data_IF_955848985591
#
_entry.id   IF_955848985591
#
_cell.length_a   1.000
_cell.length_b   1.000
_cell.length_c   1.000
_cell.angle_alpha   90.00
_cell.angle_beta   90.00
_cell.angle_gamma   90.00
#
_symmetry.space_group_name_H-M   'P 1'
#
loop_
_entity.id
_entity.type
_entity.pdbx_description
1 polymer ?
#
# COMPACT_ATOMS: atom_id res chain seq x y z
N UNK A 1 -35.33 -5.26 4.17
CA UNK A 1 -35.30 -4.79 5.41
C UNK A 1 -34.14 -5.29 5.91
N UNK A 2 -33.02 -4.09 5.87
CA UNK A 2 -31.45 -5.19 6.15
C UNK A 2 -31.62 -5.20 7.43
N UNK A 3 -31.13 -6.61 7.99
CA UNK A 3 -30.98 -6.95 9.29
C UNK A 3 -29.45 -6.43 9.81
N UNK A 4 -29.91 -5.50 10.83
CA UNK A 4 -28.64 -4.57 11.67
C UNK A 4 -27.58 -5.68 12.48
N UNK A 5 -26.38 -5.02 11.70
CA UNK A 5 -25.61 -5.72 12.88
C UNK A 5 -25.17 -5.52 14.30
N UNK A 6 -26.32 -5.15 14.87
CA UNK A 6 -26.95 -4.96 16.03
C UNK A 6 -27.93 -6.29 16.70
N UNK A 7 -27.86 -7.38 15.71
CA UNK A 7 -28.68 -8.54 16.41
C UNK A 7 -28.29 -9.26 17.62
N UNK A 8 -28.64 -9.16 18.56
CA UNK A 8 -27.70 -10.17 19.58
C UNK A 8 -27.69 -11.60 19.61
N UNK A 9 -28.23 -12.00 18.40
CA UNK A 9 -28.06 -13.32 17.70
C UNK A 9 -27.03 -13.57 17.28
N UNK A 10 -26.61 -12.35 16.18
CA UNK A 10 -25.10 -12.51 15.15
C UNK A 10 -24.14 -12.39 16.11
N UNK A 11 -24.66 -11.39 17.07
CA UNK A 11 -23.01 -11.07 17.90
C UNK A 11 -23.02 -12.45 18.74
N UNK A 12 -24.00 -13.35 18.90
CA UNK A 12 -23.49 -14.43 20.49
C UNK A 12 -23.18 -15.90 19.73
N UNK A 13 -23.07 -15.56 18.19
CA UNK A 13 -23.01 -16.73 17.15
C UNK A 13 -21.71 -17.23 17.46
N UNK A 14 -21.09 -18.32 17.62
CA UNK A 14 -20.05 -19.37 18.00
C UNK A 14 -18.90 -18.14 16.91
N UNK A 15 -19.25 -18.71 15.78
CA UNK A 15 -18.00 -18.51 14.97
C UNK A 15 -17.42 -16.72 14.67
N UNK A 16 -18.57 -16.13 14.96
CA UNK A 16 -18.51 -14.50 15.32
C UNK A 16 -17.60 -13.78 16.40
N UNK A 17 -17.77 -14.89 17.61
CA UNK A 17 -16.80 -14.80 18.90
C UNK A 17 -15.06 -15.33 18.70
N UNK A 18 -15.29 -16.48 18.09
CA UNK A 18 -13.93 -16.79 18.04
C UNK A 18 -13.42 -15.88 16.61
N UNK A 19 -13.89 -15.27 15.46
CA UNK A 19 -13.01 -14.20 14.70
C UNK A 19 -13.04 -13.13 15.71
N UNK A 20 -13.26 -12.62 16.71
CA UNK A 20 -13.43 -11.88 17.49
C UNK A 20 -12.40 -11.73 18.27
N UNK A 21 -12.23 -13.19 18.66
CA UNK A 21 -10.86 -13.43 19.74
C UNK A 21 -9.87 -13.13 18.57
N UNK A 22 -9.73 -13.96 17.69
CA UNK A 22 -8.60 -13.91 16.78
C UNK A 22 -7.88 -12.72 16.45
N UNK A 23 -8.78 -11.99 15.89
CA UNK A 23 -8.66 -9.97 15.74
C UNK A 23 -7.87 -9.26 17.23
N UNK A 24 -8.30 -9.65 17.79
CA UNK A 24 -7.82 -9.42 19.17
C UNK A 24 -6.58 -9.69 19.57
N UNK A 25 -6.37 -11.44 19.65
CA UNK A 25 -5.19 -11.91 19.91
C UNK A 25 -4.47 -10.79 18.68
N UNK A 26 -4.55 -11.29 17.59
CA UNK A 26 -3.90 -10.74 16.14
C UNK A 26 -3.56 -8.30 16.72
N UNK A 27 -4.09 -8.22 17.20
CA UNK A 27 -4.10 -6.54 17.50
C UNK A 27 -3.15 -6.38 18.64
N UNK A 28 -3.05 -7.55 20.01
CA UNK A 28 -2.23 -7.56 20.59
C UNK A 28 -1.18 -7.87 20.88
N UNK A 29 -0.68 -8.73 19.61
CA UNK A 29 0.41 -9.34 19.27
C UNK A 29 0.90 -8.45 17.95
N UNK A 30 0.54 -7.15 17.63
CA UNK A 30 0.81 -6.13 16.50
C UNK A 30 0.55 -7.45 15.49
N UNK A 31 0.03 -8.09 15.44
CA UNK A 31 0.14 -8.55 13.71
C UNK A 31 -0.33 -8.12 12.61
N UNK A 32 0.44 -7.04 11.79
CA UNK A 32 -0.75 -6.43 10.65
C UNK A 32 -0.96 -7.25 9.76
N UNK A 33 -1.95 -6.83 8.61
CA UNK A 33 -2.44 -7.54 7.96
C UNK A 33 -1.43 -8.14 7.49
N UNK A 34 -0.37 -7.22 7.09
CA UNK A 34 0.77 -8.45 6.36
C UNK A 34 2.22 -8.85 7.37
N UNK A 35 1.39 -9.73 8.42
CA UNK A 35 2.54 -10.32 8.79
C UNK A 35 3.09 -11.41 8.15
N UNK A 36 2.27 -11.84 7.36
CA UNK A 36 2.50 -12.81 6.44
C UNK A 36 3.07 -11.65 4.77
N UNK A 37 4.11 -12.16 3.96
CA UNK A 37 3.93 -11.78 3.04
C UNK A 37 3.04 -11.96 2.22
N UNK A 38 2.72 -10.89 1.42
CA UNK A 38 2.65 -11.53 0.24
C UNK A 38 2.87 -12.32 -0.80
N UNK A 39 1.70 -13.32 -1.35
CA UNK A 39 2.53 -13.74 -2.64
C UNK A 39 2.69 -13.01 -3.75
N UNK A 40 1.75 -11.78 -4.05
CA UNK A 40 1.67 -10.85 -4.90
C UNK A 40 1.10 -9.80 -4.26
N UNK A 41 1.73 -8.52 -4.94
CA UNK A 41 1.00 -7.20 -4.43
C UNK A 41 -0.01 -6.71 -4.93
N UNK A 42 -0.92 -5.53 -4.48
CA UNK A 42 -1.67 -5.59 -5.26
C UNK A 42 -2.36 -4.99 -6.45
N UNK A 43 -0.99 -4.01 -6.59
CA UNK A 43 -0.69 -3.40 -8.43
C UNK A 43 -0.50 -5.35 -8.94
N UNK A 44 1.05 -5.79 -8.71
CA UNK A 44 0.48 -6.92 -9.60
C UNK A 44 -0.80 -8.16 -9.68
N UNK A 45 -1.75 -7.92 -8.59
CA UNK A 45 -2.75 -8.62 -9.08
C UNK A 45 -3.64 -7.89 -10.35
N UNK A 46 -3.46 -6.56 -10.22
CA UNK A 46 -4.21 -5.70 -10.99
C UNK A 46 -3.66 -5.53 -12.39
N UNK A 47 -2.12 -5.91 -12.42
CA UNK A 47 -1.56 -6.07 -13.80
C UNK A 47 -2.13 -7.31 -14.28
N UNK A 48 -1.73 -8.47 -13.83
CA UNK A 48 -2.62 -9.79 -14.04
C UNK A 48 -3.99 -10.22 -14.22
N UNK A 49 -4.94 -9.24 -13.88
CA UNK A 49 -6.14 -9.80 -14.26
C UNK A 49 -6.77 -8.50 -15.48
N UNK A 50 -5.86 -7.57 -14.90
CA UNK A 50 -6.66 -6.34 -16.13
C UNK A 50 -5.51 -6.13 -17.36
N UNK A 51 -4.18 -6.95 -17.46
CA UNK A 51 -3.51 -6.41 -18.24
C UNK A 51 -3.18 -4.74 -18.64
N UNK A 52 -3.49 -4.21 -16.94
CA UNK A 52 -3.30 -2.59 -17.30
C UNK A 52 -1.59 -2.54 -16.13
N UNK A 53 -0.59 -2.08 -16.99
CA UNK A 53 0.05 -1.33 -16.73
C UNK A 53 -0.29 0.03 -14.94
N UNK A 54 0.76 -0.39 -13.71
CA UNK A 54 0.93 0.81 -12.74
C UNK A 54 0.70 1.87 -13.65
N UNK A 55 -0.24 2.87 -13.31
CA UNK A 55 0.23 4.37 -14.14
C UNK A 55 0.18 5.92 -12.48
N UNK A 56 0.78 5.51 -11.83
CA UNK A 56 0.58 6.33 -10.11
C UNK A 56 2.39 6.15 -10.15
N UNK A 57 2.46 7.67 -9.82
CA UNK A 57 4.29 8.08 -9.64
C UNK A 57 3.86 7.45 -7.99
N UNK A 58 5.21 7.19 -7.25
CA UNK A 58 5.49 6.93 -5.90
C UNK A 58 6.40 8.09 -5.52
N UNK A 59 5.94 8.77 -3.92
CA UNK A 59 6.80 8.97 -3.09
C UNK A 59 7.40 8.21 -2.24
N UNK A 60 8.55 7.35 -1.99
CA UNK A 60 9.14 6.91 -1.05
C UNK A 60 9.08 7.63 0.48
N UNK A 61 8.35 7.44 1.22
CA UNK A 61 8.17 8.06 2.48
C UNK A 61 9.27 7.76 3.44
N UNK A 62 9.96 6.42 2.84
CA UNK A 62 11.37 5.94 4.18
C UNK A 62 12.53 6.26 3.54
N UNK A 63 12.80 7.71 2.53
CA UNK A 63 13.82 7.82 2.05
C UNK A 63 14.17 8.97 2.98
N UNK A 64 15.09 8.52 3.39
CA UNK A 64 16.13 9.54 4.14
C UNK A 64 17.09 10.39 3.24
N UNK A 65 17.87 9.86 2.44
CA UNK A 65 18.63 10.53 1.61
C UNK A 65 17.90 11.84 1.15
N UNK A 66 19.12 12.92 1.33
CA UNK A 66 18.55 14.18 0.67
C UNK A 66 18.16 14.38 -0.48
N UNK A 67 19.18 13.77 -1.69
CA UNK A 67 18.42 13.46 -3.24
C UNK A 67 17.12 12.51 -3.40
N UNK A 68 16.79 11.82 -1.89
CA UNK A 68 15.57 10.72 -2.11
C UNK A 68 14.78 11.72 -2.14
N UNK A 69 14.57 12.65 -1.03
CA UNK A 69 12.97 13.19 -0.68
C UNK A 69 12.16 14.53 -1.83
N UNK A 70 12.97 14.43 -2.69
CA UNK A 70 12.35 15.09 -3.34
C UNK A 70 12.10 14.64 -5.04
N UNK A 71 11.79 13.03 -4.68
CA UNK A 71 11.87 12.07 -6.25
C UNK A 71 10.56 11.42 -6.02
N UNK A 72 10.07 11.95 -7.26
CA UNK A 72 9.12 11.02 -7.86
C UNK A 72 9.10 9.74 -8.62
N UNK A 73 9.34 8.82 -8.13
CA UNK A 73 9.53 7.09 -8.53
C UNK A 73 8.59 7.01 -10.00
N UNK A 74 8.78 6.70 -10.35
CA UNK A 74 7.95 5.63 -11.82
C UNK A 74 6.75 4.45 -11.61
N UNK A 75 6.01 4.06 -12.21
CA UNK A 75 5.00 3.45 -11.55
C UNK A 75 5.76 1.81 -11.24
N UNK A 76 6.35 1.66 -12.26
CA UNK A 76 7.27 0.52 -12.27
C UNK A 76 7.92 0.01 -11.37
N UNK A 77 8.40 0.95 -10.24
CA UNK A 77 9.26 1.29 -9.22
C UNK A 77 8.36 0.51 -7.82
N UNK A 78 7.46 0.05 -7.94
CA UNK A 78 6.48 -0.41 -6.93
C UNK A 78 7.09 -0.86 -5.99
N UNK A 79 7.74 -2.13 -6.43
CA UNK A 79 8.59 -3.54 -6.26
C UNK A 79 9.60 -3.08 -5.12
N UNK A 80 10.19 -2.05 -5.15
CA UNK A 80 11.43 -1.54 -4.60
C UNK A 80 11.21 -0.78 -3.40
N UNK A 81 9.84 -0.25 -3.17
CA UNK A 81 9.57 0.55 -1.57
C UNK A 81 8.80 -0.73 -0.52
N UNK A 82 8.73 -0.85 0.68
CA UNK A 82 7.65 -1.31 1.15
C UNK A 82 6.36 -0.86 1.52
N UNK A 83 5.45 -1.69 1.38
CA UNK A 83 3.29 -1.07 0.98
C UNK A 83 3.40 -0.17 1.84
N UNK A 84 3.80 0.04 2.84
CA UNK A 84 3.55 1.37 4.35
C UNK A 84 4.61 2.18 3.53
N UNK A 85 5.32 3.08 3.03
CA UNK A 85 6.58 3.47 2.88
C UNK A 85 5.82 4.16 1.43
N UNK A 86 4.82 3.41 0.92
CA UNK A 86 4.50 4.18 -0.36
C UNK A 86 3.27 5.51 -0.43
N UNK A 87 3.52 6.63 -0.60
CA UNK A 87 2.38 7.92 -0.92
C UNK A 87 2.67 7.74 -2.82
N UNK A 88 1.33 7.49 -3.25
CA UNK A 88 1.08 7.70 -4.29
C UNK A 88 0.09 8.91 -5.26
N UNK A 89 0.88 9.35 -5.95
CA UNK A 89 0.39 10.28 -7.29
C UNK A 89 0.13 10.40 -9.10
N UNK A 90 -0.68 10.69 -8.64
CA UNK A 90 -2.05 10.70 -10.05
C UNK A 90 -0.86 10.98 -10.83
N UNK A 91 -0.71 10.80 -12.03
CA UNK A 91 0.23 11.37 -13.26
C UNK A 91 -0.41 12.53 -13.60
N UNK A 92 -1.49 12.87 -13.38
CA UNK A 92 -2.19 14.50 -13.44
C UNK A 92 -1.66 15.20 -12.74
N UNK A 93 -1.05 14.93 -11.18
CA UNK A 93 -0.96 16.05 -10.19
C UNK A 93 1.16 16.10 -10.49
N UNK A 94 1.59 15.22 -11.39
CA UNK A 94 3.38 15.61 -11.47
C UNK A 94 3.85 16.79 -11.87
N UNK A 95 3.14 17.23 -12.48
CA UNK A 95 3.43 18.61 -13.06
C UNK A 95 4.16 19.43 -11.97
N UNK A 96 2.82 19.52 -10.94
CA UNK A 96 2.64 20.26 -9.75
C UNK A 96 3.64 20.00 -9.02
N UNK A 97 4.38 19.07 -8.86
CA UNK A 97 5.02 18.24 -8.00
C UNK A 97 6.59 19.27 -8.25
N UNK A 98 7.39 18.76 -9.81
CA UNK A 98 8.10 19.31 -10.49
C UNK A 98 8.27 20.62 -10.46
N UNK A 99 6.89 21.49 -10.83
CA UNK A 99 7.21 23.13 -10.17
C UNK A 99 7.39 23.46 -8.92
N UNK A 100 7.43 22.33 -7.74
CA UNK A 100 7.84 22.77 -6.83
C UNK A 100 8.95 22.04 -6.41
N UNK A 101 10.12 21.65 -7.63
CA UNK A 101 11.21 21.58 -7.66
C UNK A 101 11.35 19.79 -6.97
N UNK A 102 10.84 19.11 -7.87
CA UNK A 102 10.78 17.93 -7.45
C UNK A 102 11.05 17.13 -8.66
N UNK A 103 11.81 15.89 -8.65
CA UNK A 103 12.73 15.86 -9.84
C UNK A 103 11.98 13.94 -9.91
N UNK A 104 12.01 13.58 -11.23
CA UNK A 104 11.18 12.13 -12.05
C UNK A 104 12.73 11.78 -11.72
N UNK A 105 12.46 10.58 -11.50
CA UNK A 105 13.95 8.99 -11.39
C UNK A 105 13.44 8.57 -12.95
N UNK A 106 14.64 8.47 -13.26
CA UNK A 106 15.01 7.54 -14.36
C UNK A 106 14.49 6.04 -13.95
N UNK A 107 13.87 5.81 -15.38
CA UNK A 107 13.17 4.32 -14.92
C UNK A 107 13.68 3.46 -14.26
N UNK A 108 14.85 2.83 -14.89
CA UNK A 108 15.83 1.90 -13.78
C UNK A 108 16.37 2.44 -12.57
N UNK A 109 16.36 3.62 -12.25
CA UNK A 109 17.09 4.49 -10.98
C UNK A 109 15.77 3.07 -9.46
N UNK A 110 17.21 3.31 -8.69
CA UNK A 110 16.49 2.40 -7.51
C UNK A 110 16.11 3.44 -6.23
N UNK A 111 14.71 3.61 -5.57
CA UNK A 111 14.66 4.57 -4.25
C UNK A 111 15.78 3.81 -3.34
N UNK A 112 16.14 2.76 -2.91
CA UNK A 112 17.06 2.38 -1.84
C UNK A 112 18.08 1.79 -2.51
N UNK A 113 19.01 1.69 -2.19
CA UNK A 113 20.54 0.19 -2.47
C UNK A 113 20.17 -0.26 -1.56
N UNK A 114 20.56 -1.68 -2.41
CA UNK A 114 20.37 -3.23 -1.25
C UNK A 114 20.77 -3.11 -0.31
#
# INVERSE_FOLDING_TARGET
MPKSSDDPRVQDAPSLQEARRDVRAARQAKKGVFATPLLLEPFELRYLAGRRAPDRWLIDLGAHAPAAKKTLWPPESYFQVPAEDRLWVPSEYVPLFVDKGWTKAAPNARPRPA
#
